data_IF_980501331076
#
_entry.id   IF_980501331076
#
_cell.length_a   1.000
_cell.length_b   1.000
_cell.length_c   1.000
_cell.angle_alpha   90.00
_cell.angle_beta   90.00
_cell.angle_gamma   90.00
#
_symmetry.space_group_name_H-M   'P 1'
#
loop_
_entity.id
_entity.type
_entity.pdbx_description
1 polymer ?
#
# COMPACT_ATOMS: atom_id res chain seq x y z
N UNK A 1 16.08 30.12 -20.39
CA UNK A 1 15.04 29.22 -19.81
C UNK A 1 14.14 28.19 -20.86
N UNK A 2 14.26 28.93 -22.83
CA UNK A 2 13.65 28.43 -23.66
C UNK A 2 14.49 27.03 -24.07
N UNK A 3 15.96 27.01 -23.71
CA UNK A 3 16.62 25.93 -24.51
C UNK A 3 16.35 24.70 -23.65
N UNK A 4 15.67 24.72 -22.11
CA UNK A 4 14.76 23.74 -21.91
C UNK A 4 13.88 23.03 -22.07
N UNK A 5 12.73 24.18 -22.65
CA UNK A 5 11.90 23.79 -23.00
C UNK A 5 11.75 22.74 -24.13
N UNK A 6 12.63 23.50 -25.23
CA UNK A 6 12.79 23.18 -26.43
C UNK A 6 13.80 21.26 -26.19
N UNK A 7 13.54 20.90 -25.47
CA UNK A 7 14.63 19.80 -24.69
C UNK A 7 13.31 18.59 -23.94
N UNK A 8 12.59 19.43 -23.64
CA UNK A 8 11.33 18.74 -23.23
C UNK A 8 9.72 18.61 -23.72
N UNK A 9 10.16 19.70 -25.21
CA UNK A 9 9.50 19.27 -26.62
C UNK A 9 10.11 17.87 -27.06
N UNK A 10 11.40 18.16 -27.55
CA UNK A 10 12.15 17.23 -27.88
C UNK A 10 12.47 15.59 -26.73
N UNK A 11 11.60 15.70 -25.60
CA UNK A 11 11.13 14.51 -25.20
C UNK A 11 10.64 13.81 -25.94
N UNK A 12 10.89 13.62 -26.99
CA UNK A 12 11.02 12.12 -27.85
C UNK A 12 9.63 11.49 -28.26
N UNK A 13 9.23 11.62 -29.43
CA UNK A 13 8.49 10.61 -30.36
C UNK A 13 8.32 8.91 -29.88
N UNK A 14 9.54 8.72 -29.06
CA UNK A 14 9.61 7.62 -28.47
C UNK A 14 8.85 7.18 -26.78
N UNK A 15 8.66 8.58 -26.52
CA UNK A 15 7.60 8.41 -25.56
C UNK A 15 6.24 8.32 -25.21
N UNK A 16 5.77 9.06 -26.85
CA UNK A 16 4.43 9.27 -27.06
C UNK A 16 4.48 7.33 -27.54
N UNK A 17 5.05 6.92 -28.42
CA UNK A 17 5.27 5.69 -29.12
C UNK A 17 4.81 4.36 -27.44
N UNK A 18 5.82 4.78 -26.73
CA UNK A 18 5.75 3.81 -25.49
C UNK A 18 4.60 3.59 -24.47
N UNK A 19 3.82 5.22 -24.58
CA UNK A 19 2.76 5.28 -23.47
C UNK A 19 1.31 4.68 -24.49
N UNK A 20 1.74 5.13 -25.84
CA UNK A 20 0.41 4.40 -26.77
C UNK A 20 0.71 3.18 -26.28
N UNK A 21 1.53 2.12 -26.77
CA UNK A 21 2.08 1.10 -26.91
C UNK A 21 1.91 0.09 -25.52
N UNK A 22 1.79 0.69 -24.08
CA UNK A 22 1.66 0.43 -23.07
C UNK A 22 0.22 0.51 -22.80
N UNK A 23 -0.28 1.73 -23.12
CA UNK A 23 -2.12 1.58 -22.90
C UNK A 23 -3.03 0.57 -23.63
N UNK A 24 -1.80 0.24 -24.89
CA UNK A 24 -3.43 -0.56 -26.21
C UNK A 24 -2.35 -1.84 -26.42
N UNK A 25 -1.23 -2.08 -25.91
CA UNK A 25 -0.52 -3.15 -26.46
C UNK A 25 -0.23 -3.93 -25.13
N UNK A 26 -0.93 -4.64 -24.64
CA UNK A 26 -0.51 -5.47 -23.18
C UNK A 26 0.66 -6.04 -23.15
N UNK A 27 1.57 -6.29 -22.88
CA UNK A 27 2.91 -7.11 -22.75
C UNK A 27 3.96 -7.48 -23.58
N UNK A 28 3.80 -6.08 -24.85
CA UNK A 28 4.44 -5.90 -26.29
C UNK A 28 5.42 -5.06 -25.71
N UNK A 29 5.67 -4.09 -25.08
CA UNK A 29 7.15 -3.41 -24.89
C UNK A 29 8.06 -4.48 -24.02
N UNK A 30 7.49 -5.65 -23.59
CA UNK A 30 8.30 -6.58 -22.43
C UNK A 30 8.93 -7.58 -23.28
N UNK A 31 8.12 -7.98 -24.06
CA UNK A 31 8.30 -9.22 -25.11
C UNK A 31 10.15 -8.28 -26.38
N UNK A 32 9.52 -7.00 -26.65
CA UNK A 32 10.35 -6.45 -27.45
C UNK A 32 11.73 -6.38 -26.77
N UNK A 33 11.70 -5.95 -25.16
CA UNK A 33 12.75 -5.18 -24.46
C UNK A 33 13.13 -6.54 -24.30
N UNK A 34 12.55 -7.75 -23.98
CA UNK A 34 13.58 -9.14 -23.73
C UNK A 34 14.61 -9.63 -24.79
N UNK A 35 13.76 -9.32 -26.11
CA UNK A 35 14.45 -9.80 -27.45
C UNK A 35 15.45 -8.30 -28.05
N UNK A 36 15.81 -7.56 -27.10
CA UNK A 36 16.87 -6.80 -27.17
C UNK A 36 16.86 -5.82 -27.80
N UNK A 37 15.56 -5.55 -28.57
CA UNK A 37 15.36 -3.93 -29.38
C UNK A 37 15.02 -2.67 -27.79
N UNK A 38 15.92 -2.39 -28.08
CA UNK A 38 16.47 -1.76 -26.22
C UNK A 38 16.03 -0.32 -26.34
N UNK A 39 16.89 0.15 -27.78
CA UNK A 39 17.15 1.27 -28.48
C UNK A 39 15.45 2.29 -29.11
N UNK A 40 14.31 1.52 -29.27
CA UNK A 40 13.59 1.91 -29.91
C UNK A 40 12.16 2.93 -28.36
N UNK A 41 12.34 2.42 -27.70
CA UNK A 41 11.45 2.85 -26.25
C UNK A 41 12.29 2.98 -25.08
N UNK A 42 11.44 3.87 -24.35
CA UNK A 42 12.08 4.46 -23.14
C UNK A 42 12.33 2.88 -21.88
N UNK A 43 13.18 2.66 -21.69
CA UNK A 43 13.56 1.90 -20.46
C UNK A 43 12.80 1.57 -19.31
N UNK A 44 12.33 0.48 -18.81
CA UNK A 44 11.26 -0.03 -18.09
C UNK A 44 11.45 0.65 -16.94
N UNK A 45 12.65 0.77 -15.93
CA UNK A 45 12.96 1.64 -15.09
C UNK A 45 12.64 2.91 -14.87
N UNK A 46 13.22 3.77 -15.91
CA UNK A 46 12.54 5.40 -16.40
C UNK A 46 11.38 5.60 -16.61
N UNK A 47 10.76 4.43 -17.02
CA UNK A 47 9.35 4.71 -17.34
C UNK A 47 8.30 4.40 -16.33
N UNK A 48 9.04 3.75 -15.58
CA UNK A 48 7.81 3.78 -14.07
C UNK A 48 7.93 4.84 -12.47
N UNK A 49 9.33 5.20 -12.98
CA UNK A 49 10.20 6.40 -12.16
C UNK A 49 9.28 7.55 -12.37
N UNK A 50 9.14 8.26 -13.82
CA UNK A 50 8.54 8.97 -14.96
C UNK A 50 7.47 8.99 -14.49
N UNK A 51 6.19 8.01 -15.21
CA UNK A 51 4.96 7.96 -14.35
C UNK A 51 4.65 7.69 -12.60
N UNK A 52 5.19 6.96 -12.36
CA UNK A 52 5.30 7.54 -10.52
C UNK A 52 5.48 9.00 -10.08
N UNK A 53 6.36 9.68 -10.78
CA UNK A 53 6.51 11.25 -10.69
C UNK A 53 5.37 11.94 -11.27
N UNK A 54 4.23 11.65 -12.20
CA UNK A 54 3.51 12.26 -12.73
C UNK A 54 2.29 11.66 -11.50
N UNK A 55 2.20 10.74 -11.72
CA UNK A 55 0.76 10.03 -10.66
C UNK A 55 1.13 10.91 -9.18
N UNK A 56 2.15 10.93 -8.92
CA UNK A 56 2.11 11.93 -7.14
C UNK A 56 2.17 13.35 -7.53
N UNK A 57 2.52 13.27 -8.35
CA UNK A 57 2.26 15.24 -8.63
C UNK A 57 1.15 15.56 -8.91
N UNK A 58 0.23 14.46 -10.22
CA UNK A 58 -0.70 15.20 -10.40
C UNK A 58 -1.80 14.94 -8.98
N UNK A 59 -1.69 13.74 -8.31
CA UNK A 59 -1.94 13.52 -6.56
C UNK A 59 -1.80 14.69 -5.92
N UNK A 60 -0.68 15.31 -5.77
CA UNK A 60 -0.35 16.09 -4.84
C UNK A 60 -1.16 17.89 -5.23
N UNK A 61 -1.59 18.02 -7.03
CA UNK A 61 -1.93 18.76 -7.56
C UNK A 61 -3.59 19.26 -7.13
N UNK A 62 -4.35 18.20 -7.26
CA UNK A 62 -5.08 17.79 -7.00
C UNK A 62 -5.88 17.73 -5.34
N UNK A 63 -5.26 17.11 -4.52
CA UNK A 63 -5.26 17.66 -3.39
C UNK A 63 -5.30 18.90 -2.56
N UNK A 64 -6.37 19.27 -1.78
CA UNK A 64 -6.89 19.98 -1.06
C UNK A 64 -5.86 20.91 -0.22
N UNK A 65 -5.02 22.29 -0.53
CA UNK A 65 -4.01 22.98 -0.20
C UNK A 65 -3.87 23.07 1.56
N UNK A 66 -5.12 23.02 2.40
CA UNK A 66 -5.42 22.99 3.75
C UNK A 66 -4.81 21.00 4.10
N UNK A 67 -5.02 19.91 3.11
CA UNK A 67 -4.36 18.47 3.67
C UNK A 67 -2.66 18.63 3.28
N UNK A 68 -1.97 19.62 2.75
CA UNK A 68 -0.73 19.84 2.52
C UNK A 68 0.27 20.92 3.42
N UNK A 69 -0.45 22.04 3.78
CA UNK A 69 0.18 23.03 4.44
C UNK A 69 0.44 22.60 6.21
N UNK A 70 -0.83 21.91 7.03
CA UNK A 70 -0.84 21.66 8.14
C UNK A 70 0.01 20.29 8.44
N UNK A 71 0.00 19.87 7.10
CA UNK A 71 0.82 18.37 7.26
C UNK A 71 2.62 18.87 7.28
N UNK A 72 3.08 19.75 7.28
CA UNK A 72 4.34 20.38 7.20
C UNK A 72 4.75 21.27 8.30
N UNK A 73 3.84 22.16 8.63
CA UNK A 73 4.08 23.64 9.59
C UNK A 73 3.92 22.68 11.02
N UNK A 74 3.41 21.47 11.28
CA UNK A 74 3.71 20.44 12.71
C UNK A 74 5.51 19.81 12.98
N UNK A 75 6.41 20.71 12.32
CA UNK A 75 7.24 19.93 12.64
C UNK A 75 8.09 21.28 13.60
N UNK A 76 8.02 20.09 15.25
CA UNK A 76 9.04 20.81 15.98
C UNK A 76 10.41 20.60 15.82
N UNK A 77 11.47 21.88 15.18
CA UNK A 77 12.84 21.43 15.40
C UNK A 77 13.07 22.10 16.61
N UNK A 78 13.71 20.95 17.10
CA UNK A 78 14.35 21.95 17.99
C UNK A 78 14.01 22.72 19.09
N UNK A 79 13.58 23.02 20.47
CA UNK A 79 13.69 23.81 21.22
C UNK A 79 13.92 22.76 22.72
N UNK A 80 15.15 23.04 23.60
CA UNK A 80 15.15 22.68 25.02
C UNK A 80 15.26 21.77 25.58
N UNK A 81 16.81 20.50 25.48
CA UNK A 81 17.66 20.08 26.21
C UNK A 81 17.71 21.60 27.33
N UNK A 82 17.85 21.03 28.63
CA UNK A 82 18.12 21.83 30.30
C UNK A 82 16.98 22.43 31.28
N UNK A 83 16.80 22.44 31.83
CA UNK A 83 16.49 22.77 33.08
C UNK A 83 15.16 22.48 33.38
N UNK A 84 15.02 21.64 34.80
CA UNK A 84 15.79 21.42 35.86
C UNK A 84 15.28 19.78 36.34
N UNK A 85 16.01 19.30 37.52
CA UNK A 85 16.14 18.22 38.31
C UNK A 85 15.43 18.87 39.82
N UNK A 86 15.05 18.79 40.48
CA UNK A 86 14.96 18.29 41.86
C UNK A 86 13.63 18.79 42.59
N UNK A 87 13.06 18.38 43.01
CA UNK A 87 12.57 17.98 44.65
C UNK A 87 11.41 17.30 45.16
N UNK A 88 11.37 15.23 45.47
CA UNK A 88 10.59 15.58 46.79
C UNK A 88 10.77 16.26 47.39
N UNK A 89 10.20 16.30 48.90
CA UNK A 89 9.83 15.18 49.94
C UNK A 89 8.05 14.48 50.47
N UNK A 90 8.73 13.76 50.66
CA UNK A 90 7.13 13.14 51.56
C UNK A 90 6.84 13.67 52.49
N UNK A 91 5.68 13.59 53.29
CA UNK A 91 4.39 13.73 54.14
C UNK A 91 3.33 13.12 53.89
N UNK A 92 2.50 11.83 54.62
CA UNK A 92 1.46 11.38 54.84
C UNK A 92 1.38 12.17 56.26
N UNK A 93 0.32 11.45 57.06
CA UNK A 93 -0.75 10.61 57.07
C UNK A 93 -2.39 10.57 57.57
N UNK A 94 -2.93 9.75 57.68
CA UNK A 94 -4.21 9.38 57.75
C UNK A 94 -5.60 9.98 57.38
N UNK A 95 -6.82 8.91 57.39
CA UNK A 95 -7.46 7.83 57.97
C UNK A 95 -8.08 7.12 57.35
N UNK A 96 -7.83 5.72 57.08
CA UNK A 96 -9.87 4.54 57.08
C UNK A 96 -10.12 4.71 58.19
N UNK A 97 -11.38 4.24 58.72
CA UNK A 97 -11.62 2.50 58.54
C UNK A 97 -13.09 1.93 57.94
N UNK A 98 -12.94 0.96 57.24
CA UNK A 98 -13.17 -0.11 57.36
C UNK A 98 -14.74 -0.58 56.96
N UNK A 99 -15.00 -1.71 55.91
CA UNK A 99 -15.36 -3.10 56.40
C UNK A 99 -16.27 -4.02 55.24
N UNK A 100 -15.83 -5.13 54.98
CA UNK A 100 -16.55 -5.74 54.11
C UNK A 100 -16.54 -7.03 55.28
N UNK A 101 -17.36 -7.90 54.96
CA UNK A 101 -17.30 -9.22 54.56
C UNK A 101 -17.40 -10.24 53.38
N UNK A 102 -16.55 -10.91 52.98
CA UNK A 102 -16.97 -11.78 52.13
C UNK A 102 -17.83 -13.33 52.48
N UNK A 103 -18.67 -13.59 51.60
CA UNK A 103 -18.70 -15.45 51.77
C UNK A 103 -19.56 -15.47 49.89
N UNK A 104 -19.22 -16.89 49.77
CA UNK A 104 -18.66 -17.85 49.58
C UNK A 104 -19.40 -18.39 48.21
N UNK A 105 -18.29 -19.12 47.53
CA UNK A 105 -18.27 -20.49 46.76
C UNK A 105 -19.61 -21.09 45.84
N UNK A 106 -19.19 -21.39 44.58
CA UNK A 106 -19.34 -23.07 43.93
C UNK A 106 -20.61 -23.50 43.40
N UNK A 107 -20.71 -23.98 42.09
CA UNK A 107 -21.21 -24.80 41.36
C UNK A 107 -22.41 -25.48 41.17
N UNK A 108 -22.79 -25.42 40.44
CA UNK A 108 -22.62 -26.81 39.46
C UNK A 108 -23.55 -26.96 38.26
N UNK A 109 -23.06 -27.28 36.96
CA UNK A 109 -24.22 -28.80 35.82
C UNK A 109 -25.21 -28.01 35.10
N UNK A 110 -25.17 -28.23 34.15
CA UNK A 110 -26.34 -29.22 33.63
C UNK A 110 -26.98 -28.51 32.00
N UNK A 111 -27.11 -29.36 31.32
CA UNK A 111 -27.29 -29.09 29.62
C UNK A 111 -28.69 -29.29 28.77
N UNK A 112 -28.65 -28.46 27.72
CA UNK A 112 -29.49 -29.17 26.68
C UNK A 112 -29.81 -27.97 25.70
N UNK A 113 -29.04 -28.31 23.97
CA UNK A 113 -29.96 -28.61 22.83
C UNK A 113 -30.83 -27.68 22.31
N UNK A 114 -30.74 -26.53 20.99
CA UNK A 114 -31.31 -26.57 19.91
C UNK A 114 -31.79 -25.24 19.64
N UNK A 115 -31.75 -24.39 19.11
CA UNK A 115 -31.76 -24.60 17.56
C UNK A 115 -31.25 -23.73 16.53
N UNK A 116 -30.72 -24.38 15.82
CA UNK A 116 -30.42 -23.60 14.32
C UNK A 116 -31.37 -21.68 14.31
N UNK A 117 -30.40 -20.83 14.46
CA UNK A 117 -30.93 -19.66 13.76
C UNK A 117 -29.09 -18.99 13.28
N UNK A 118 -30.10 -19.00 11.75
CA UNK A 118 -29.68 -18.78 10.41
C UNK A 118 -28.49 -17.55 10.58
N UNK A 119 -27.89 -17.82 9.76
CA UNK A 119 -26.37 -16.83 9.84
C UNK A 119 -26.43 -15.99 9.19
N UNK A 120 -27.20 -14.83 9.83
CA UNK A 120 -26.89 -13.28 10.34
C UNK A 120 -25.69 -12.77 9.94
N UNK A 121 -25.33 -12.72 8.61
CA UNK A 121 -24.41 -11.64 8.33
C UNK A 121 -24.41 -10.41 9.01
N UNK A 122 -24.08 -10.11 9.95
CA UNK A 122 -23.94 -9.25 11.02
C UNK A 122 -22.72 -8.24 10.34
N UNK A 123 -23.59 -7.32 9.73
CA UNK A 123 -22.73 -6.20 8.70
C UNK A 123 -21.69 -5.07 9.62
N UNK A 124 -22.10 -5.40 11.14
CA UNK A 124 -21.48 -4.94 12.38
C UNK A 124 -20.35 -4.42 12.42
N UNK A 125 -19.63 -3.02 12.60
CA UNK A 125 -18.77 -2.40 13.30
C UNK A 125 -17.25 -3.48 13.90
N UNK A 126 -17.03 -4.19 12.76
CA UNK A 126 -16.16 -4.98 12.57
C UNK A 126 -14.68 -4.34 12.83
N UNK A 127 -13.69 -3.53 13.19
CA UNK A 127 -12.29 -2.84 13.02
C UNK A 127 -11.91 -3.99 11.93
N UNK A 128 -11.06 -3.03 10.70
CA UNK A 128 -10.43 -3.47 10.05
C UNK A 128 -9.15 -4.30 10.05
N UNK A 129 -9.10 -5.41 10.40
CA UNK A 129 -8.06 -5.93 10.84
C UNK A 129 -6.79 -6.34 10.00
N UNK A 130 -5.75 -6.02 9.91
CA UNK A 130 -4.71 -6.61 9.00
C UNK A 130 -3.66 -7.40 10.40
N UNK A 131 -3.46 -8.70 10.10
CA UNK A 131 -3.09 -9.65 10.72
C UNK A 131 -4.19 -11.02 11.51
N UNK A 132 -3.68 -11.55 12.55
CA UNK A 132 -4.39 -12.17 13.17
C UNK A 132 -5.31 -11.79 14.34
N UNK A 133 -6.27 -12.53 14.95
CA UNK A 133 -7.04 -11.54 16.08
C UNK A 133 -6.36 -11.56 17.63
N UNK A 134 -5.07 -11.92 17.67
CA UNK A 134 -4.11 -12.34 18.62
C UNK A 134 -3.14 -11.29 18.09
N UNK A 135 -2.72 -11.16 16.90
CA UNK A 135 -1.42 -10.50 16.36
C UNK A 135 -1.80 -9.75 15.27
N UNK A 136 -1.49 -8.11 15.25
CA UNK A 136 -2.25 -7.38 14.54
C UNK A 136 -2.36 -5.91 14.41
N UNK A 137 -2.53 -4.97 13.31
CA UNK A 137 -3.37 -4.21 13.29
C UNK A 137 -4.14 -3.49 13.21
N UNK A 138 -4.92 -3.15 13.97
CA UNK A 138 -6.74 -2.42 13.78
C UNK A 138 -6.92 -1.66 13.47
N UNK A 139 -7.96 -1.43 13.34
CA UNK A 139 -8.63 0.38 12.23
C UNK A 139 -10.07 0.32 12.51
N UNK A 140 -10.15 1.27 13.58
CA UNK A 140 -11.72 0.98 13.69
C UNK A 140 -12.25 2.76 13.03
N UNK A 141 -13.95 2.40 12.92
CA UNK A 141 -14.26 3.66 12.04
C UNK A 141 -13.68 4.90 12.09
N UNK A 142 -13.17 5.65 13.38
CA UNK A 142 -12.85 6.60 14.20
C UNK A 142 -11.45 6.88 13.68
N UNK A 143 -10.78 6.03 12.38
CA UNK A 143 -9.47 5.84 11.91
C UNK A 143 -8.83 6.02 12.94
N UNK A 144 -8.86 5.31 13.85
CA UNK A 144 -7.53 4.75 15.28
C UNK A 144 -6.92 3.62 15.12
N UNK A 145 -5.44 3.61 15.32
CA UNK A 145 -4.79 2.83 15.06
C UNK A 145 -3.79 1.95 15.87
N UNK A 146 -4.27 0.61 16.10
CA UNK A 146 -4.12 -0.22 17.04
C UNK A 146 -3.45 -0.91 16.97
N UNK A 147 -1.91 -1.52 17.60
CA UNK A 147 -0.80 -2.55 17.34
C UNK A 147 -1.43 -3.39 18.58
N UNK A 148 -1.81 -4.73 17.88
CA UNK A 148 -1.97 -5.94 19.20
C UNK A 148 -1.11 -6.97 19.26
N UNK A 149 -0.71 -7.15 20.22
CA UNK A 149 0.06 -8.32 20.32
C UNK A 149 1.29 -8.60 19.53
N UNK A 150 2.03 -7.25 19.14
CA UNK A 150 3.34 -7.22 18.05
C UNK A 150 4.53 -7.00 18.85
N UNK A 151 5.11 -7.59 19.67
CA UNK A 151 6.68 -7.13 20.97
C UNK A 151 7.58 -6.85 19.68
N UNK A 152 7.72 -5.38 19.27
CA UNK A 152 8.93 -5.29 18.56
C UNK A 152 9.93 -4.36 19.51
N UNK A 153 11.08 -4.63 19.39
CA UNK A 153 12.37 -3.88 20.26
C UNK A 153 12.12 -2.05 19.83
N UNK A 154 11.31 -1.84 18.99
CA UNK A 154 10.97 -0.43 18.57
C UNK A 154 8.97 -0.14 19.10
N UNK A 155 8.73 -1.26 19.45
CA UNK A 155 7.37 -0.48 19.99
C UNK A 155 6.77 0.71 20.90
N UNK A 156 7.34 0.39 21.99
CA UNK A 156 7.19 1.45 23.04
C UNK A 156 7.20 3.11 22.05
N UNK A 157 8.08 2.87 20.96
CA UNK A 157 8.27 4.27 20.19
C UNK A 157 6.94 4.65 19.49
N UNK A 158 6.75 3.41 18.59
CA UNK A 158 5.57 3.33 17.66
C UNK A 158 4.25 3.66 18.42
N UNK A 159 3.82 2.74 19.40
CA UNK A 159 3.23 2.92 20.47
C UNK A 159 2.43 3.94 21.10
N UNK A 160 3.34 5.22 21.50
CA UNK A 160 3.49 6.19 21.90
C UNK A 160 2.94 7.05 20.46
N UNK A 161 3.39 6.79 19.22
CA UNK A 161 2.86 7.53 18.41
C UNK A 161 1.76 7.40 17.74
N UNK A 162 1.97 6.31 17.82
CA UNK A 162 0.17 5.87 17.50
C UNK A 162 -0.83 6.30 18.11
N UNK A 163 -0.55 6.49 19.52
CA UNK A 163 -1.70 6.98 20.80
C UNK A 163 -1.70 8.44 20.61
N UNK A 164 -0.46 9.65 20.33
CA UNK A 164 -0.43 10.53 19.83
C UNK A 164 -1.38 11.08 18.32
N UNK A 165 -1.24 10.24 16.99
CA UNK A 165 -2.05 9.95 16.24
C UNK A 165 -3.64 9.40 16.44
N UNK A 166 -4.16 9.13 17.54
CA UNK A 166 -5.33 8.44 18.16
C UNK A 166 -6.15 9.64 18.59
N UNK A 167 -5.30 10.34 19.28
CA UNK A 167 -6.40 11.74 19.92
C UNK A 167 -6.43 12.97 18.91
N UNK A 168 -6.18 12.53 17.74
CA UNK A 168 -6.27 13.51 16.50
C UNK A 168 -8.00 13.50 16.14
N UNK A 169 -8.71 14.32 15.60
CA UNK A 169 -9.93 14.37 15.03
C UNK A 169 -9.63 13.87 13.58
N UNK A 170 -10.96 12.82 13.14
CA UNK A 170 -10.93 11.99 12.04
C UNK A 170 -10.65 12.88 10.90
N UNK A 171 -10.78 14.33 10.78
CA UNK A 171 -10.16 15.01 9.58
C UNK A 171 -8.82 15.55 9.95
N UNK A 172 -8.30 15.48 10.94
CA UNK A 172 -7.07 15.53 10.91
C UNK A 172 -6.01 14.28 10.55
N UNK A 173 -6.45 13.40 11.07
CA UNK A 173 -6.19 11.58 10.60
C UNK A 173 -6.29 11.51 9.43
N UNK A 174 -7.25 11.51 8.14
CA UNK A 174 -7.87 12.02 7.18
C UNK A 174 -6.44 12.51 6.15
N UNK A 175 -5.79 13.60 6.46
CA UNK A 175 -4.75 14.83 6.36
C UNK A 175 -3.77 14.15 6.80
N UNK A 176 -3.23 13.80 7.71
CA UNK A 176 -2.13 12.95 7.95
C UNK A 176 -1.71 11.84 7.24
N UNK A 177 -2.68 11.04 7.29
CA UNK A 177 -2.99 9.64 6.39
C UNK A 177 -2.63 10.13 5.07
N UNK A 178 -3.55 10.86 4.15
CA UNK A 178 -3.35 11.47 2.61
C UNK A 178 -1.85 11.99 2.90
N UNK A 179 -1.43 12.97 3.56
CA UNK A 179 -0.11 13.97 3.31
C UNK A 179 1.22 12.32 3.58
N UNK A 180 0.87 11.71 4.41
CA UNK A 180 2.11 10.10 4.28
C UNK A 180 2.08 9.49 3.11
N UNK A 181 1.07 9.17 2.84
CA UNK A 181 0.42 8.76 1.52
C UNK A 181 1.23 9.12 0.22
N UNK A 182 1.05 10.56 0.06
CA UNK A 182 1.87 11.21 -1.12
C UNK A 182 3.33 11.84 -0.98
N UNK A 183 3.86 11.19 0.65
CA UNK A 183 5.65 11.25 0.93
C UNK A 183 5.82 10.14 0.42
N UNK A 184 5.18 8.87 1.05
CA UNK A 184 5.81 7.92 0.55
C UNK A 184 5.55 6.69 -0.39
N UNK A 185 4.27 7.04 -1.06
CA UNK A 185 3.93 6.36 -2.10
C UNK A 185 4.35 6.67 -3.47
N UNK A 186 5.39 6.85 -3.60
CA UNK A 186 6.45 6.92 -4.77
C UNK A 186 7.59 5.78 -4.64
N UNK A 187 7.69 5.93 -2.99
CA UNK A 187 8.79 4.89 -2.87
C UNK A 187 8.34 3.42 -2.87
N UNK A 188 6.83 3.24 -2.16
CA UNK A 188 6.48 2.30 -2.36
C UNK A 188 5.61 1.48 -3.47
N UNK A 189 5.41 2.02 -4.27
CA UNK A 189 5.27 2.03 -5.66
C UNK A 189 6.66 1.00 -6.08
N UNK A 190 7.68 1.76 -5.97
CA UNK A 190 9.25 1.14 -6.60
C UNK A 190 9.38 0.30 -6.04
N UNK A 191 9.21 0.16 -4.37
CA UNK A 191 9.81 -1.18 -3.54
C UNK A 191 8.69 -1.92 -4.08
N UNK A 192 7.78 -2.06 -4.28
CA UNK A 192 6.49 -3.37 -4.77
C UNK A 192 6.77 -3.67 -5.92
N UNK A 193 7.71 -3.54 -6.64
CA UNK A 193 8.41 -3.88 -8.11
C UNK A 193 9.17 -4.76 -7.48
N UNK A 194 10.40 -5.14 -7.09
CA UNK A 194 11.12 -6.49 -7.06
C UNK A 194 9.89 -7.67 -6.12
N UNK A 195 8.92 -7.18 -5.37
CA UNK A 195 8.15 -7.81 -4.89
C UNK A 195 7.35 -8.59 -5.94
N UNK A 196 6.78 -8.02 -6.64
CA UNK A 196 6.05 -8.60 -7.82
C UNK A 196 6.77 -8.95 -9.32
N UNK A 197 8.03 -8.90 -9.03
CA UNK A 197 8.81 -9.75 -9.98
C UNK A 197 9.10 -10.97 -9.30
N UNK A 198 9.56 -10.97 -8.15
CA UNK A 198 9.68 -12.26 -7.37
C UNK A 198 8.61 -13.25 -7.33
N UNK A 199 7.41 -12.28 -7.06
CA UNK A 199 5.92 -13.50 -6.71
C UNK A 199 5.83 -13.86 -8.38
N UNK A 200 6.26 -13.09 -9.94
CA UNK A 200 5.96 -13.86 -10.52
C UNK A 200 6.83 -14.57 -11.51
N UNK A 201 8.35 -14.68 -10.61
CA UNK A 201 9.09 -15.51 -10.80
C UNK A 201 8.74 -17.11 -9.68
N UNK A 202 8.28 -16.49 -8.96
CA UNK A 202 7.72 -18.25 -8.23
C UNK A 202 6.67 -18.85 -9.02
N UNK A 203 5.51 -18.05 -9.44
CA UNK A 203 4.32 -18.20 -9.90
C UNK A 203 4.55 -19.44 -11.12
N UNK A 204 6.25 -18.49 -11.86
CA UNK A 204 6.51 -19.26 -13.24
C UNK A 204 8.10 -20.37 -13.34
N UNK A 205 8.23 -20.40 -11.91
CA UNK A 205 9.01 -21.27 -12.05
C UNK A 205 8.57 -22.80 -12.11
N UNK A 206 8.52 -23.28 -13.86
CA UNK A 206 8.09 -24.75 -14.06
C UNK A 206 9.40 -25.29 -15.50
N UNK A 207 9.07 -26.40 -15.94
CA UNK A 207 10.44 -26.94 -16.67
C UNK A 207 10.16 -26.52 -17.80
N UNK A 208 11.31 -26.23 -18.23
CA UNK A 208 11.86 -25.27 -19.39
C UNK A 208 11.14 -25.73 -20.91
N UNK A 209 10.99 -27.52 -20.17
CA UNK A 209 10.53 -28.66 -22.09
C UNK A 209 9.00 -27.90 -22.17
N UNK A 210 8.59 -27.31 -21.41
CA UNK A 210 6.84 -27.08 -21.81
C UNK A 210 6.68 -25.64 -22.58
N UNK A 211 7.78 -24.70 -22.39
CA UNK A 211 7.66 -23.36 -22.78
C UNK A 211 9.31 -22.79 -22.75
N UNK A 212 9.23 -22.84 -23.68
CA UNK A 212 11.12 -22.18 -23.70
C UNK A 212 11.62 -20.84 -23.99
N UNK A 213 10.27 -19.96 -24.52
CA UNK A 213 10.31 -18.34 -24.63
C UNK A 213 9.92 -18.01 -23.09
N UNK A 214 9.33 -18.49 -22.58
CA UNK A 214 9.31 -17.92 -21.10
C UNK A 214 10.38 -17.55 -20.28
N UNK A 215 10.39 -16.50 -19.91
CA UNK A 215 10.95 -15.45 -18.94
C UNK A 215 11.24 -16.29 -17.55
N UNK A 216 12.35 -16.84 -17.37
CA UNK A 216 13.40 -17.06 -16.42
C UNK A 216 14.24 -16.09 -15.34
N UNK A 217 14.57 -15.32 -15.66
CA UNK A 217 15.53 -15.10 -14.99
C UNK A 217 15.16 -13.67 -14.26
N UNK A 218 15.10 -13.47 -12.69
CA UNK A 218 14.74 -12.47 -11.86
C UNK A 218 14.50 -11.01 -12.72
N UNK A 219 15.74 -11.17 -13.59
CA UNK A 219 15.77 -9.32 -14.16
C UNK A 219 14.83 -9.41 -15.31
N UNK A 220 14.35 -10.38 -15.77
CA UNK A 220 13.33 -10.42 -16.97
C UNK A 220 11.76 -10.55 -16.52
N UNK A 221 11.40 -10.84 -15.15
CA UNK A 221 10.22 -10.89 -14.59
C UNK A 221 10.41 -9.52 -13.82
N UNK A 222 11.30 -8.72 -13.54
CA UNK A 222 11.75 -6.93 -12.58
C UNK A 222 11.32 -6.30 -14.35
N UNK A 223 11.67 -6.76 -15.18
CA UNK A 223 11.00 -5.45 -16.33
C UNK A 223 9.78 -5.44 -16.73
N UNK A 224 9.39 -7.22 -16.55
CA UNK A 224 7.77 -7.23 -17.21
C UNK A 224 6.73 -6.34 -15.41
N UNK A 225 7.23 -6.72 -14.44
CA UNK A 225 7.03 -5.81 -13.73
C UNK A 225 6.66 -4.39 -13.52
N UNK A 226 8.07 -3.99 -14.10
CA UNK A 226 7.75 -2.55 -14.53
C UNK A 226 7.41 -2.11 -15.44
N UNK A 227 6.78 -2.46 -16.57
CA UNK A 227 5.64 -2.71 -17.09
C UNK A 227 4.44 -2.48 -16.88
N UNK A 228 4.39 -3.58 -15.78
CA UNK A 228 2.60 -3.47 -15.41
C UNK A 228 2.93 -2.46 -14.31
N UNK A 229 3.76 -1.93 -13.21
CA UNK A 229 3.44 -0.93 -12.32
C UNK A 229 3.52 0.77 -13.24
N UNK A 230 4.16 1.05 -14.18
CA UNK A 230 4.16 2.16 -15.12
C UNK A 230 2.68 1.95 -15.69
N UNK A 231 2.00 0.91 -16.31
CA UNK A 231 1.06 1.04 -16.83
C UNK A 231 -0.58 1.36 -15.83
N UNK A 232 -0.03 0.41 -14.30
CA UNK A 232 -1.46 1.03 -13.40
C UNK A 232 -0.93 2.69 -12.40
N UNK A 233 0.67 3.13 -12.55
CA UNK A 233 0.77 4.20 -12.52
C UNK A 233 -0.24 5.32 -13.68
N UNK A 234 0.20 4.76 -15.04
CA UNK A 234 -0.82 6.04 -15.76
C UNK A 234 -2.01 5.84 -15.71
N UNK A 235 -2.42 4.98 -15.89
CA UNK A 235 -4.20 4.23 -15.61
C UNK A 235 -5.06 5.00 -14.30
N UNK A 236 -3.81 5.18 -13.25
CA UNK A 236 -4.23 5.91 -11.63
C UNK A 236 -4.13 7.49 -12.05
N UNK A 237 -3.31 7.95 -13.01
CA UNK A 237 -2.97 9.39 -13.56
C UNK A 237 -4.08 9.78 -13.89
N UNK A 238 -4.69 8.87 -15.20
CA UNK A 238 -5.76 9.39 -16.28
C UNK A 238 -6.59 9.33 -14.66
N UNK A 239 -7.03 8.41 -14.26
CA UNK A 239 -8.57 7.92 -13.19
C UNK A 239 -8.57 9.15 -12.33
N UNK A 240 -7.68 9.59 -12.09
CA UNK A 240 -7.05 10.95 -11.01
C UNK A 240 -7.50 12.32 -11.82
N UNK A 241 -6.89 12.79 -12.76
CA UNK A 241 -7.59 13.85 -13.69
C UNK A 241 -8.77 13.92 -14.40
N UNK A 242 -9.06 12.57 -14.43
CA UNK A 242 -10.83 12.77 -15.39
C UNK A 242 -11.36 13.10 -14.14
N UNK A 243 -11.37 12.13 -13.03
CA UNK A 243 -12.51 12.39 -11.86
C UNK A 243 -14.01 12.15 -12.02
N UNK A 244 -14.26 10.97 -13.18
CA UNK A 244 -15.36 10.17 -13.83
C UNK A 244 -15.18 9.33 -13.57
N UNK A 245 -16.46 8.89 -12.40
CA UNK A 245 -16.79 7.36 -11.67
C UNK A 245 -17.02 6.24 -13.08
N UNK A 246 -17.54 6.53 -14.22
CA UNK A 246 -17.51 5.16 -15.39
C UNK A 246 -16.17 5.21 -15.54
N UNK A 247 -15.19 6.63 -15.96
CA UNK A 247 -13.68 6.54 -16.89
C UNK A 247 -13.08 5.68 -15.76
N UNK A 248 -12.85 5.87 -14.08
CA UNK A 248 -12.00 4.91 -13.30
C UNK A 248 -12.73 3.28 -13.23
N UNK A 249 -14.10 3.00 -13.52
CA UNK A 249 -14.12 1.83 -13.48
C UNK A 249 -13.83 1.17 -14.53
N UNK A 250 -14.33 1.92 -15.96
CA UNK A 250 -13.22 1.99 -17.47
C UNK A 250 -11.97 0.98 -17.16
N UNK A 251 -11.14 1.93 -16.80
CA UNK A 251 -9.82 1.55 -16.09
C UNK A 251 -8.96 1.13 -15.15
N UNK A 252 -9.96 0.62 -14.33
CA UNK A 252 -9.67 -0.42 -13.05
C UNK A 252 -9.98 -1.45 -14.00
N UNK A 253 -11.03 -1.64 -14.50
CA UNK A 253 -11.42 -3.19 -15.35
C UNK A 253 -10.46 -3.39 -16.22
N UNK A 254 -9.79 -1.87 -17.31
CA UNK A 254 -8.99 -2.61 -18.23
C UNK A 254 -7.39 -2.84 -17.39
N UNK A 255 -7.11 -2.20 -16.06
CA UNK A 255 -6.30 -2.65 -15.55
C UNK A 255 -6.04 -4.35 -15.11
N UNK A 256 -7.18 -5.07 -14.70
CA UNK A 256 -7.31 -6.20 -14.41
C UNK A 256 -7.17 -6.61 -15.85
N UNK A 257 -7.68 -6.51 -17.35
CA UNK A 257 -7.50 -7.20 -18.35
C UNK A 257 -6.39 -6.86 -18.55
N UNK A 258 -5.38 -5.86 -18.30
CA UNK A 258 -3.94 -5.69 -18.81
C UNK A 258 -2.92 -6.86 -18.48
N UNK A 259 -3.12 -6.96 -16.77
CA UNK A 259 -2.42 -7.95 -15.89
C UNK A 259 -2.53 -9.16 -16.66
N UNK A 260 -3.53 -10.00 -16.99
CA UNK A 260 -3.88 -11.06 -17.87
C UNK A 260 -3.68 -11.09 -18.97
N UNK A 261 -3.83 -10.24 -19.42
CA UNK A 261 -3.30 -10.15 -21.49
C UNK A 261 -1.90 -9.91 -21.33
N UNK A 262 -1.28 -9.29 -20.26
CA UNK A 262 -0.21 -9.38 -20.98
C UNK A 262 1.14 -10.44 -20.05
N UNK A 263 0.29 -10.91 -19.42
CA UNK A 263 0.77 -12.23 -18.54
C UNK A 263 0.70 -13.32 -19.64
N UNK A 264 -0.75 -13.34 -20.65
CA UNK A 264 -0.30 -14.17 -21.71
C UNK A 264 0.50 -13.89 -22.77
N UNK A 265 1.03 -12.90 -22.92
CA UNK A 265 1.76 -12.21 -24.06
C UNK A 265 3.00 -12.55 -23.93
N UNK A 266 3.48 -12.50 -22.77
CA UNK A 266 4.68 -12.55 -22.12
C UNK A 266 5.45 -13.85 -21.62
N UNK A 267 4.48 -14.84 -20.87
CA UNK A 267 4.89 -15.87 -20.26
C UNK A 267 4.44 -16.89 -21.33
N UNK A 268 3.11 -16.89 -21.70
CA UNK A 268 2.49 -17.63 -22.69
C UNK A 268 1.65 -18.80 -22.32
N UNK A 269 1.40 -20.07 -22.63
CA UNK A 269 0.36 -21.28 -22.07
C UNK A 269 -1.00 -20.79 -22.22
N UNK A 270 -1.92 -21.59 -22.05
CA UNK A 270 -3.36 -21.77 -21.88
C UNK A 270 -4.05 -21.15 -20.92
N UNK A 271 -4.76 -20.23 -21.72
CA UNK A 271 -5.23 -19.16 -21.00
C UNK A 271 -6.14 -19.76 -19.53
N UNK A 272 -6.81 -20.69 -19.55
CA UNK A 272 -6.69 -21.11 -18.00
C UNK A 272 -5.96 -21.08 -16.90
N UNK A 273 -4.52 -21.69 -17.61
CA UNK A 273 -3.13 -21.61 -16.43
C UNK A 273 -3.03 -20.00 -15.77
N UNK A 274 -3.33 -19.05 -17.00
CA UNK A 274 -2.79 -17.62 -17.01
C UNK A 274 -4.10 -16.79 -16.05
N UNK A 275 -5.13 -17.51 -16.07
CA UNK A 275 -6.31 -17.16 -15.52
C UNK A 275 -5.99 -17.62 -13.96
N UNK A 276 -6.15 -18.90 -13.78
CA UNK A 276 -5.67 -19.44 -12.31
C UNK A 276 -4.23 -18.32 -11.30
N UNK A 277 -3.40 -18.41 -12.24
CA UNK A 277 -1.75 -17.94 -12.14
C UNK A 277 -2.27 -16.05 -11.60
N UNK A 278 -2.82 -15.62 -12.67
CA UNK A 278 -3.62 -14.30 -12.15
C UNK A 278 -4.43 -13.85 -11.09
N UNK A 279 -5.44 -14.81 -11.12
CA UNK A 279 -5.72 -14.80 -9.97
C UNK A 279 -5.31 -14.77 -8.67
N UNK A 280 -4.36 -15.91 -8.63
CA UNK A 280 -3.65 -16.27 -7.65
C UNK A 280 -2.17 -14.51 -7.08
N UNK A 281 -1.84 -14.27 -8.43
CA UNK A 281 -1.05 -13.45 -8.66
C UNK A 281 -1.69 -12.08 -7.85
N UNK A 282 -2.96 -11.68 -8.47
CA UNK A 282 -4.10 -10.36 -7.60
C UNK A 282 -3.84 -10.67 -6.10
N UNK A 283 -4.54 -11.82 -5.77
CA UNK A 283 -4.73 -12.36 -3.96
C UNK A 283 -3.13 -11.97 -3.44
N UNK A 284 -2.34 -11.99 -4.09
CA UNK A 284 -1.40 -12.37 -2.90
C UNK A 284 -0.95 -10.88 -3.19
N UNK A 285 -0.85 -10.11 -4.37
CA UNK A 285 -0.46 -8.57 -4.76
C UNK A 285 -1.37 -7.72 -3.92
N UNK A 286 -2.59 -8.03 -3.67
CA UNK A 286 -3.38 -7.43 -2.96
C UNK A 286 -3.55 -7.39 -1.75
N UNK A 287 -2.99 -8.62 -0.79
CA UNK A 287 -3.01 -8.49 0.50
C UNK A 287 -1.19 -7.86 0.69
N UNK A 288 -0.33 -8.00 0.06
CA UNK A 288 0.92 -7.23 -0.09
C UNK A 288 0.93 -5.83 -0.02
N UNK A 289 -0.17 -5.12 -1.09
CA UNK A 289 -0.62 -3.77 -1.29
C UNK A 289 -1.25 -3.31 0.32
N UNK A 290 -2.40 -4.09 0.51
CA UNK A 290 -2.05 -4.08 2.03
C UNK A 290 -1.31 -3.43 3.35
N UNK A 291 -0.90 -4.38 3.90
CA UNK A 291 0.27 -4.44 4.26
C UNK A 291 1.63 -3.57 3.90
N UNK A 292 1.73 -2.60 2.57
CA UNK A 292 2.39 -1.76 2.02
C UNK A 292 1.84 -0.42 2.57
N UNK A 293 0.28 -0.45 2.24
CA UNK A 293 -0.40 0.53 2.83
C UNK A 293 -0.39 0.95 4.38
N UNK A 294 -0.23 -0.21 5.10
CA UNK A 294 -0.94 -0.14 6.74
C UNK A 294 0.89 0.37 7.05
N UNK A 295 2.34 -0.03 6.20
CA UNK A 295 3.74 0.33 6.77
C UNK A 295 3.53 1.82 6.45
N UNK A 296 2.77 2.34 5.45
CA UNK A 296 3.40 3.36 5.09
C UNK A 296 2.36 4.35 5.97
N UNK A 297 1.29 4.38 6.73
CA UNK A 297 0.71 4.63 7.67
C UNK A 297 1.34 4.57 8.84
N UNK A 298 2.30 3.62 9.14
CA UNK A 298 2.62 3.68 10.31
C UNK A 298 3.91 4.48 10.19
N UNK A 299 4.35 4.47 8.92
CA UNK A 299 5.55 5.35 8.39
C UNK A 299 5.66 7.06 9.04
N UNK A 300 4.15 7.42 8.50
CA UNK A 300 3.55 8.79 8.37
C UNK A 300 3.60 9.16 9.96
N UNK A 301 3.21 8.27 10.29
CA UNK A 301 2.66 8.37 11.89
C UNK A 301 4.37 8.41 12.45
N UNK A 302 4.92 7.87 12.58
CA UNK A 302 6.56 7.31 13.10
C UNK A 302 7.33 8.10 12.51
N UNK A 303 7.87 8.66 11.65
CA UNK A 303 8.61 9.56 10.52
C UNK A 303 7.99 10.72 10.68
N UNK A 304 7.13 11.13 11.65
CA UNK A 304 6.46 12.83 12.09
C UNK A 304 7.36 13.35 12.85
#
# INVERSE_FOLDING_TARGET
>A
MREAAGRYVALDGRMGRTLFALLFRPGFLTREYLAGRRKRYVRPARLVLVLAIVLFAAARLLADPDVIVHAQTDTPVAASAADQAGSTPASAPAASPAAKPSTQASAAAGPASGRASLVEVDAGDTPLTIGSQSAGLRIDDALNVHLVGVDLPLGARIEKRLESFNQLDRAQKSREIVAGMLRYGPYALIAMLPVFALLMQVLYAGPKRRYPERPRRYAEHLVYGAHNHAFVALAGTLALVVQARPVTLVLAGWTMLYLLRSMHTVYGGRWAGVLARGFVALVVYAAMFVFAVAGLVVAAVVLR
#
